data_IF_376203676957
#
_entry.id   IF_376203676957
#
_cell.length_a   1.000
_cell.length_b   1.000
_cell.length_c   1.000
_cell.angle_alpha   90.00
_cell.angle_beta   90.00
_cell.angle_gamma   90.00
#
_symmetry.space_group_name_H-M   'P 1'
#
loop_
_entity.id
_entity.type
_entity.pdbx_description
1 polymer ?
#
# COMPACT_ATOMS: atom_id res chain seq x y z
N UNK A 1 -9.83 -10.73 2.96
CA UNK A 1 -8.64 -10.05 3.55
C UNK A 1 -8.82 -9.08 5.03
N UNK A 2 -8.01 -8.65 5.78
CA UNK A 2 -7.78 -8.15 7.14
C UNK A 2 -7.54 -6.37 6.69
N UNK A 3 -8.13 -5.84 7.38
CA UNK A 3 -8.37 -4.63 6.92
C UNK A 3 -7.61 -3.72 8.25
N UNK A 4 -7.43 -4.56 9.21
CA UNK A 4 -6.39 -4.23 10.59
C UNK A 4 -4.85 -4.08 9.90
N UNK A 5 -5.03 -5.63 9.18
CA UNK A 5 -2.95 -5.44 9.06
C UNK A 5 -2.86 -4.56 8.15
N UNK A 6 -3.99 -4.52 6.87
CA UNK A 6 -3.73 -3.66 6.08
C UNK A 6 -3.11 -2.25 6.19
N UNK A 7 -4.35 -1.97 7.32
CA UNK A 7 -4.05 -0.21 7.90
C UNK A 7 -2.66 -0.74 8.73
N UNK A 8 -2.50 -1.21 9.30
CA UNK A 8 -0.86 -1.54 10.67
C UNK A 8 0.36 -1.72 9.54
N UNK A 9 0.49 -2.51 8.30
CA UNK A 9 1.49 -2.48 7.74
C UNK A 9 2.05 -1.37 6.69
N UNK A 10 0.51 -0.52 6.04
CA UNK A 10 0.76 0.78 5.81
C UNK A 10 0.59 2.07 6.62
N UNK A 11 0.61 1.81 7.89
CA UNK A 11 1.23 3.15 8.14
C UNK A 11 2.18 2.45 9.25
N UNK A 12 3.13 1.64 9.53
CA UNK A 12 4.53 1.15 9.76
C UNK A 12 5.70 1.82 8.71
N UNK A 13 4.81 1.24 7.25
CA UNK A 13 5.58 1.93 5.91
C UNK A 13 5.51 3.13 6.39
N UNK A 14 4.18 4.31 6.67
CA UNK A 14 4.45 5.55 6.42
C UNK A 14 5.49 6.17 7.39
N UNK A 15 5.64 5.26 8.61
CA UNK A 15 6.18 6.52 9.59
C UNK A 15 7.89 5.57 9.26
N UNK A 16 8.09 4.82 8.01
CA UNK A 16 10.18 4.66 7.97
C UNK A 16 9.72 5.79 6.66
N UNK A 17 9.10 5.47 5.78
CA UNK A 17 9.53 6.26 4.86
C UNK A 17 9.32 7.15 4.10
N UNK A 18 8.12 7.68 5.03
CA UNK A 18 7.53 9.08 5.01
C UNK A 18 7.30 9.63 6.23
N UNK A 19 7.88 9.76 7.75
CA UNK A 19 7.66 10.22 8.81
C UNK A 19 6.78 11.39 9.12
N UNK A 20 6.97 12.71 8.13
CA UNK A 20 6.85 14.04 7.82
C UNK A 20 5.10 13.68 7.61
N UNK A 21 4.18 12.00 6.84
CA UNK A 21 3.51 12.18 6.71
C UNK A 21 2.59 11.41 7.30
N UNK A 22 3.30 10.32 8.16
CA UNK A 22 2.78 9.73 8.84
C UNK A 22 1.72 10.08 10.03
N UNK A 23 2.02 11.38 10.68
CA UNK A 23 0.49 11.94 11.54
C UNK A 23 -0.57 12.17 10.63
N UNK A 24 -0.73 12.24 9.80
CA UNK A 24 -1.90 12.52 8.74
C UNK A 24 -2.54 11.15 7.94
N UNK A 25 -1.85 9.79 8.44
CA UNK A 25 -2.41 8.43 8.20
C UNK A 25 -3.65 8.32 7.85
N UNK A 26 -4.12 8.74 9.23
CA UNK A 26 -5.67 8.26 9.79
C UNK A 26 -6.63 9.42 8.91
N UNK A 27 -6.04 9.95 8.23
CA UNK A 27 -7.32 10.93 6.77
C UNK A 27 -7.00 10.83 5.90
N UNK A 28 -5.83 9.56 5.64
CA UNK A 28 -6.24 8.81 4.46
C UNK A 28 -6.76 7.64 4.58
N UNK A 29 -6.94 7.35 5.99
CA UNK A 29 -7.40 5.97 5.75
C UNK A 29 -8.86 5.95 5.97
N UNK A 30 -9.27 6.92 6.46
CA UNK A 30 -10.82 7.05 6.50
C UNK A 30 -11.44 7.44 5.06
N UNK A 31 -10.30 7.98 4.48
CA UNK A 31 -10.88 8.41 2.80
C UNK A 31 -10.98 6.75 2.23
N UNK A 32 -10.21 6.40 2.30
CA UNK A 32 -10.12 4.88 1.81
C UNK A 32 -11.36 3.81 2.50
N UNK A 33 -11.54 3.94 3.73
CA UNK A 33 -12.62 3.24 4.11
C UNK A 33 -14.23 3.91 3.80
N UNK A 34 -14.38 5.34 2.99
CA UNK A 34 -15.67 5.58 2.62
C UNK A 34 -15.50 5.01 1.28
N UNK A 35 -14.08 4.74 0.78
CA UNK A 35 -14.37 4.24 -0.74
C UNK A 35 -14.54 2.76 -0.78
N UNK A 36 -14.35 2.01 0.40
CA UNK A 36 -14.88 0.72 0.19
C UNK A 36 -16.10 0.23 0.36
N UNK A 37 -16.89 1.27 1.14
CA UNK A 37 -18.15 0.76 0.97
C UNK A 37 -19.33 1.13 -0.09
N UNK A 38 -18.45 2.54 -0.71
CA UNK A 38 -19.12 2.94 -1.96
C UNK A 38 -19.29 2.16 -3.04
N UNK A 39 -18.44 1.59 -3.65
CA UNK A 39 -18.46 0.79 -4.52
C UNK A 39 -16.83 -0.05 -4.98
N UNK A 40 -17.06 -1.69 -4.49
CA UNK A 40 -16.09 -2.40 -4.65
C UNK A 40 -15.20 -2.21 -6.24
N UNK A 41 -16.07 -2.37 -7.09
CA UNK A 41 -15.75 -2.72 -8.52
C UNK A 41 -14.35 -1.33 -8.88
N UNK A 42 -15.04 -0.18 -8.30
CA UNK A 42 -14.76 1.16 -8.71
C UNK A 42 -12.97 1.63 -7.88
N UNK A 43 -12.21 0.16 -7.16
CA UNK A 43 -10.85 0.51 -6.92
C UNK A 43 -9.64 0.09 -8.00
N UNK A 44 -10.36 0.04 -9.23
CA UNK A 44 -9.83 0.09 -10.40
C UNK A 44 -9.43 1.28 -11.06
N UNK A 45 -10.13 2.54 -10.49
CA UNK A 45 -10.50 4.06 -10.68
C UNK A 45 -10.00 4.78 -9.32
N UNK A 46 -9.30 4.60 -8.50
CA UNK A 46 -8.85 5.64 -7.50
C UNK A 46 -8.40 6.45 -8.05
N UNK A 47 -9.18 8.02 -9.00
CA UNK A 47 -8.75 8.89 -8.92
C UNK A 47 -8.21 9.14 -7.10
N UNK A 48 -6.60 9.77 -7.11
CA UNK A 48 -6.02 9.62 -5.95
C UNK A 48 -6.92 10.68 -5.02
N UNK A 49 -6.69 10.10 -3.54
CA UNK A 49 -7.54 11.57 -3.42
C UNK A 49 -6.74 12.81 -3.02
N UNK A 50 -6.60 13.86 -3.10
CA UNK A 50 -6.02 14.78 -3.41
C UNK A 50 -5.77 15.31 -2.39
N UNK A 51 -5.46 15.25 -1.00
CA UNK A 51 -4.85 15.56 0.18
C UNK A 51 -3.88 16.46 -0.44
N UNK A 52 -4.41 18.02 -0.84
CA UNK A 52 -3.23 19.13 -1.13
C UNK A 52 -2.62 19.68 0.38
N UNK A 53 -1.64 19.04 0.83
CA UNK A 53 -0.91 19.75 2.26
C UNK A 53 -0.49 20.82 1.17
N UNK A 54 -0.15 22.16 1.57
CA UNK A 54 0.32 23.37 0.87
C UNK A 54 1.55 22.78 1.03
N UNK A 55 1.69 22.98 -0.67
CA UNK A 55 3.32 22.66 -1.51
C UNK A 55 3.27 21.73 -2.46
N UNK A 56 3.36 21.87 -3.89
CA UNK A 56 3.81 20.93 -5.07
C UNK A 56 3.70 19.22 -4.97
N UNK A 57 4.50 19.01 -3.52
CA UNK A 57 4.41 17.73 -3.12
C UNK A 57 2.97 16.70 -3.04
N UNK A 58 3.13 15.85 -3.76
CA UNK A 58 1.73 14.76 -3.37
C UNK A 58 1.66 13.94 -2.24
N UNK A 59 0.66 13.83 -1.70
CA UNK A 59 0.64 12.56 -0.34
C UNK A 59 0.89 11.68 -0.81
N UNK A 60 1.57 10.72 0.18
CA UNK A 60 1.94 9.37 -0.53
C UNK A 60 1.12 8.49 0.30
N UNK A 61 0.37 8.55 1.48
CA UNK A 61 0.32 7.58 2.08
C UNK A 61 -1.32 7.01 1.35
N UNK A 62 -1.95 7.56 0.77
CA UNK A 62 -3.35 6.68 -0.49
C UNK A 62 -2.49 5.88 -1.15
N UNK A 63 -1.91 6.05 -2.14
CA UNK A 63 -0.65 5.42 -2.67
C UNK A 63 -0.14 4.00 -2.11
N UNK A 64 0.57 4.38 -1.09
CA UNK A 64 0.76 3.00 -0.12
C UNK A 64 -0.08 1.83 0.29
N UNK A 65 -1.13 2.79 1.19
CA UNK A 65 -2.59 1.96 1.22
C UNK A 65 -3.01 1.43 -0.31
N UNK A 66 -3.24 1.62 -1.08
CA UNK A 66 -3.71 1.20 -2.61
C UNK A 66 -2.62 -0.25 -2.77
N UNK A 67 -1.09 0.47 -2.66
CA UNK A 67 -0.19 -0.54 -3.32
C UNK A 67 -0.53 -2.27 -1.91
N UNK A 68 -0.26 -1.70 -0.77
CA UNK A 68 -0.82 -2.76 -0.40
C UNK A 68 -2.06 -3.65 -0.33
N UNK A 69 -3.31 -2.64 -0.29
CA UNK A 69 -4.70 -3.41 -0.18
C UNK A 69 -4.81 -4.41 -1.86
N UNK A 70 -3.88 -3.56 -3.07
CA UNK A 70 -3.81 -4.67 -4.01
C UNK A 70 -2.69 -5.66 -4.07
N UNK A 71 -2.02 -5.65 -3.32
CA UNK A 71 -1.31 -6.96 -3.38
C UNK A 71 -1.92 -8.02 -1.67
N UNK A 72 -2.50 -7.51 -0.92
CA UNK A 72 -3.63 -8.60 -0.19
C UNK A 72 -4.24 -8.86 -0.98
N UNK A 73 -5.55 -7.92 -1.84
CA UNK A 73 -6.55 -8.74 -2.43
C UNK A 73 -6.38 -9.77 -3.70
N UNK A 74 -4.96 -9.23 -4.18
CA UNK A 74 -4.26 -10.15 -5.19
C UNK A 74 -4.11 -11.31 -4.72
N UNK A 75 -3.38 -11.60 -3.53
CA UNK A 75 -2.60 -12.73 -3.38
C UNK A 75 -3.33 -13.54 -1.52
N UNK A 76 -3.85 -12.57 -1.04
CA UNK A 76 -4.68 -13.14 0.15
C UNK A 76 -3.60 -13.25 1.20
N UNK A 77 -4.30 -14.38 1.75
CA UNK A 77 -3.10 -15.02 2.78
C UNK A 77 -2.04 -15.69 2.23
N UNK A 78 -1.99 -15.90 1.19
CA UNK A 78 -1.03 -16.80 0.72
C UNK A 78 0.74 -16.08 0.36
N UNK A 79 0.29 -14.43 0.86
CA UNK A 79 1.18 -13.48 0.53
C UNK A 79 2.21 -13.82 1.59
N UNK A 80 1.81 -14.15 2.93
CA UNK A 80 2.77 -14.47 4.03
C UNK A 80 3.39 -15.85 4.01
N UNK A 81 3.04 -16.13 2.72
CA UNK A 81 3.65 -17.71 2.99
C UNK A 81 5.13 -17.73 1.95
N UNK A 82 4.76 -16.55 0.26
CA UNK A 82 6.08 -16.02 -0.09
C UNK A 82 7.35 -15.90 0.46
N UNK A 83 7.60 -16.75 -0.14
CA UNK A 83 9.83 -16.27 0.77
C UNK A 83 9.85 -15.34 -0.77
N UNK A 84 10.77 -14.43 0.06
CA UNK A 84 11.83 -13.37 -1.15
C UNK A 84 12.16 -14.35 -1.89
N UNK A 85 12.46 -14.06 -3.16
CA UNK A 85 12.80 -14.38 -3.89
C UNK A 85 13.01 -13.61 -5.45
N UNK A 86 13.71 -13.75 -6.80
CA UNK A 86 13.91 -12.50 -7.70
C UNK A 86 12.27 -12.82 -8.52
N UNK A 87 11.77 -14.18 -8.61
CA UNK A 87 10.88 -14.04 -9.03
C UNK A 87 9.32 -13.96 -8.77
N UNK A 88 9.65 -13.89 -7.23
CA UNK A 88 8.32 -13.47 -6.70
C UNK A 88 9.02 -11.84 -6.55
N UNK A 89 9.51 -11.27 -6.35
CA UNK A 89 9.46 -9.91 -6.44
C UNK A 89 8.98 -9.68 -7.46
N UNK A 90 9.50 -10.02 -8.93
CA UNK A 90 9.11 -9.78 -10.00
C UNK A 90 7.58 -9.68 -10.41
N UNK A 91 7.10 -10.64 -9.74
CA UNK A 91 5.56 -11.32 -10.00
C UNK A 91 4.84 -10.04 -8.77
N UNK A 92 5.55 -9.80 -7.90
CA UNK A 92 4.31 -8.44 -7.40
C UNK A 92 4.99 -7.15 -8.01
N UNK A 93 5.60 -6.70 -8.64
CA UNK A 93 6.24 -5.69 -9.24
C UNK A 93 5.07 -5.81 -10.48
N UNK A 94 5.17 -6.74 -11.07
CA UNK A 94 3.87 -6.72 -12.30
C UNK A 94 3.10 -6.10 -11.56
N UNK A 95 1.92 -6.75 -10.27
CA UNK A 95 0.78 -6.52 -10.09
C UNK A 95 0.29 -5.27 -9.76
N UNK A 96 1.58 -4.54 -8.99
CA UNK A 96 1.81 -3.10 -8.74
C UNK A 96 1.48 -1.99 -10.24
N UNK A 97 2.36 -2.62 -10.94
CA UNK A 97 2.22 -2.26 -12.60
C UNK A 97 1.53 -1.80 -13.32
N UNK A 98 0.76 -3.28 -12.97
CA UNK A 98 -0.48 -3.21 -13.86
C UNK A 98 -1.54 -2.51 -13.69
N UNK A 99 -1.80 -1.83 -11.88
CA UNK A 99 -2.50 -1.00 -11.65
C UNK A 99 -1.66 0.26 -11.60
N UNK A 100 -0.88 0.86 -11.94
CA UNK A 100 -0.50 2.44 -12.14
C UNK A 100 0.48 2.58 -10.85
N UNK A 101 0.91 1.94 -9.99
CA UNK A 101 1.66 2.01 -9.37
C UNK A 101 3.23 2.50 -10.06
N UNK A 102 4.05 3.47 -9.66
CA UNK A 102 5.24 3.34 -9.79
C UNK A 102 6.04 2.36 -9.55
N UNK A 103 7.37 2.21 -9.99
CA UNK A 103 8.63 0.94 -10.16
C UNK A 103 9.16 1.51 -8.45
N UNK A 104 9.52 2.66 -8.64
CA UNK A 104 10.33 3.28 -7.04
C UNK A 104 8.98 3.54 -6.42
N UNK A 105 8.03 3.04 -5.71
CA UNK A 105 7.22 2.83 -4.84
C UNK A 105 7.11 1.22 -4.67
N UNK A 106 6.66 0.70 -5.52
CA UNK A 106 6.73 -0.93 -5.86
C UNK A 106 7.78 -1.75 -5.21
N UNK A 107 9.06 -0.88 -5.65
CA UNK A 107 10.17 -1.30 -4.99
C UNK A 107 10.63 -1.13 -3.24
N UNK A 108 9.80 -0.26 -2.88
CA UNK A 108 10.05 0.46 -1.22
C UNK A 108 8.89 -0.68 -0.51
N UNK A 109 7.85 -0.48 -1.47
CA UNK A 109 6.85 -1.36 -0.84
C UNK A 109 7.22 -3.00 -0.63
N UNK A 110 7.58 -3.49 -1.68
CA UNK A 110 8.38 -5.10 -1.42
C UNK A 110 9.18 -5.26 -0.59
N UNK A 111 10.02 -4.15 -0.80
CA UNK A 111 11.25 -4.55 0.39
C UNK A 111 10.53 -4.28 1.57
N UNK A 112 9.82 -3.77 2.17
CA UNK A 112 9.24 -3.29 3.12
C UNK A 112 8.80 -4.53 3.81
N UNK A 113 7.87 -4.93 2.56
CA UNK A 113 6.77 -6.18 3.33
C UNK A 113 7.60 -7.37 3.21
N UNK A 114 8.64 -7.58 2.63
CA UNK A 114 9.45 -9.08 3.29
C UNK A 114 10.56 -8.59 3.99
N UNK A 115 11.00 -6.90 4.86
CA UNK A 115 11.22 -7.22 6.09
C UNK A 115 10.51 -6.94 7.33
N UNK A 116 9.22 -6.93 7.12
CA UNK A 116 8.49 -6.64 7.88
C UNK A 116 8.17 -7.83 8.49
N UNK A 117 8.29 -9.14 7.67
CA UNK A 117 8.26 -10.27 8.10
C UNK A 117 8.98 -10.68 9.21
N UNK A 118 10.74 -10.11 9.11
CA UNK A 118 11.38 -10.71 9.77
C UNK A 118 11.32 -10.53 10.94
N UNK A 119 10.49 -9.60 11.94
CA UNK A 119 10.34 -8.87 12.82
C UNK A 119 9.11 -9.38 13.44
N UNK A 120 8.00 -10.17 12.90
CA UNK A 120 7.12 -10.89 13.20
C UNK A 120 6.93 -12.86 13.50
N UNK A 121 8.75 -12.98 13.57
CA UNK A 121 9.23 -14.41 13.78
C UNK A 121 9.75 -14.58 15.22
#
# INVERSE_FOLDING_TARGET
MNLEELKDISYRFMEKEYPHEAPYFHLAWEIFQDFLTGEPDSIVNLKPPRVRLNGDSTVMAPRVIQAYYILLLTYGEEIHALKESEEIRSMLMDVLSKKGISSSISEKIIDFLFESRKFAG
#
